data_IF_174747810969
#
_entry.id   IF_174747810969
#
_cell.length_a   1.000
_cell.length_b   1.000
_cell.length_c   1.000
_cell.angle_alpha   90.00
_cell.angle_beta   90.00
_cell.angle_gamma   90.00
#
_symmetry.space_group_name_H-M   'P 1'
#
loop_
_entity.id
_entity.type
_entity.pdbx_description
1 polymer ?
#
# COMPACT_ATOMS: atom_id res chain seq x y z
N UNK A 1 -35.12 -8.27 3.71
CA UNK A 1 -34.50 -9.02 5.19
C UNK A 1 -34.20 -8.26 6.20
N UNK A 2 -33.36 -6.87 5.46
CA UNK A 2 -32.77 -5.74 6.18
C UNK A 2 -33.39 -5.63 7.42
N UNK A 3 -34.76 -4.84 7.33
CA UNK A 3 -35.38 -4.50 8.16
C UNK A 3 -35.94 -5.17 9.24
N UNK A 4 -36.07 -6.49 9.08
CA UNK A 4 -36.51 -7.91 9.92
C UNK A 4 -35.48 -7.79 11.08
N UNK A 5 -34.26 -8.26 10.05
CA UNK A 5 -32.74 -8.99 11.28
C UNK A 5 -32.95 -7.09 11.98
N UNK A 6 -32.83 -6.24 11.93
CA UNK A 6 -32.68 -5.17 12.30
C UNK A 6 -33.76 -4.95 13.71
N UNK A 7 -35.08 -5.11 13.10
CA UNK A 7 -36.36 -5.48 14.25
C UNK A 7 -35.62 -6.24 14.91
N UNK A 8 -35.55 -7.38 14.70
CA UNK A 8 -34.52 -8.41 16.16
C UNK A 8 -33.87 -8.10 16.72
N UNK A 9 -33.08 -7.35 16.12
CA UNK A 9 -31.79 -6.72 16.67
C UNK A 9 -32.05 -6.23 18.01
N UNK A 10 -32.93 -4.82 17.78
CA UNK A 10 -33.26 -4.01 18.81
C UNK A 10 -34.53 -4.86 19.72
N UNK A 11 -35.32 -5.73 19.52
CA UNK A 11 -35.70 -6.71 20.29
C UNK A 11 -35.15 -7.78 21.20
N UNK A 12 -33.75 -7.50 20.75
CA UNK A 12 -32.81 -8.49 21.79
C UNK A 12 -32.92 -10.24 21.32
N UNK A 13 -33.78 -10.24 20.27
CA UNK A 13 -33.54 -11.74 19.59
C UNK A 13 -32.90 -12.09 18.89
N UNK A 14 -31.91 -11.26 18.19
CA UNK A 14 -30.68 -11.59 17.93
C UNK A 14 -29.62 -11.03 18.05
N UNK A 15 -28.32 -11.63 18.57
CA UNK A 15 -27.55 -10.96 19.00
C UNK A 15 -25.85 -11.15 17.74
N UNK A 16 -25.92 -9.80 17.47
CA UNK A 16 -24.71 -9.62 16.47
C UNK A 16 -23.04 -9.55 16.94
N UNK A 17 -22.15 -8.91 16.25
CA UNK A 17 -21.39 -8.51 16.57
C UNK A 17 -21.07 -7.20 17.38
N UNK A 18 -20.99 -7.07 18.47
CA UNK A 18 -20.58 -5.49 18.65
C UNK A 18 -19.34 -4.56 18.40
N UNK A 19 -19.82 -3.39 17.65
CA UNK A 19 -18.08 -2.87 17.40
C UNK A 19 -18.46 -1.94 17.98
N UNK A 20 -17.16 -1.40 18.66
CA UNK A 20 -16.62 -0.69 19.78
C UNK A 20 -17.68 0.24 20.36
N UNK A 21 -18.26 -0.67 21.13
CA UNK A 21 -19.09 -0.49 22.94
C UNK A 21 -20.36 -0.19 22.93
N UNK A 22 -20.73 0.36 21.21
CA UNK A 22 -22.11 0.64 21.29
C UNK A 22 -22.99 -1.15 21.22
N UNK A 23 -23.93 -1.27 22.14
CA UNK A 23 -24.53 -2.70 22.07
C UNK A 23 -25.32 -3.25 20.92
N UNK A 24 -25.44 -2.21 19.79
CA UNK A 24 -26.62 -2.91 18.61
C UNK A 24 -25.72 -2.03 17.32
N UNK A 25 -25.16 -3.50 16.72
CA UNK A 25 -24.96 -3.00 15.26
C UNK A 25 -23.75 -3.62 14.83
N UNK A 26 -23.73 -5.13 13.68
CA UNK A 26 -23.56 -5.39 12.41
C UNK A 26 -24.20 -6.93 12.53
N UNK A 27 -25.60 -6.97 11.66
CA UNK A 27 -25.57 -6.92 10.05
C UNK A 27 -24.72 -6.62 9.38
N UNK A 28 -23.08 -7.00 9.08
CA UNK A 28 -22.79 -6.06 8.40
C UNK A 28 -22.67 -6.62 7.18
N UNK A 29 -23.69 -5.81 6.12
CA UNK A 29 -24.16 -5.95 5.10
C UNK A 29 -22.88 -5.15 3.99
N UNK A 30 -22.61 -6.60 3.21
CA UNK A 30 -21.73 -5.69 1.93
C UNK A 30 -22.26 -5.13 0.93
N UNK A 31 -23.07 -4.03 1.05
CA UNK A 31 -23.85 -3.56 -0.02
C UNK A 31 -23.05 -3.35 -1.09
N UNK A 32 -23.48 -3.97 -2.25
CA UNK A 32 -22.79 -4.18 -4.11
C UNK A 32 -22.70 -4.82 -4.85
N UNK A 33 -22.57 -6.46 -4.38
CA UNK A 33 -22.58 -7.49 -5.24
C UNK A 33 -23.94 -8.51 -5.43
N UNK A 34 -24.86 -8.31 -6.13
CA UNK A 34 -26.40 -8.80 -6.47
C UNK A 34 -25.96 -10.47 -6.23
N UNK A 35 -26.65 -10.60 -4.68
CA UNK A 35 -26.69 -12.17 -4.64
C UNK A 35 -25.90 -12.85 -3.27
N UNK A 36 -24.88 -11.98 -2.89
CA UNK A 36 -24.22 -12.28 -2.16
C UNK A 36 -23.97 -11.40 -0.55
N UNK A 37 -24.70 -12.12 0.20
CA UNK A 37 -24.79 -11.62 1.79
C UNK A 37 -24.10 -12.18 3.21
N UNK A 38 -23.69 -11.31 3.70
CA UNK A 38 -22.84 -11.80 4.81
C UNK A 38 -23.66 -11.04 6.03
N UNK A 39 -24.32 -12.37 7.09
CA UNK A 39 -24.50 -12.21 8.44
C UNK A 39 -23.85 -12.23 9.79
N UNK A 40 -23.00 -11.95 10.55
CA UNK A 40 -22.48 -11.58 11.59
C UNK A 40 -23.07 -11.70 13.00
N UNK A 41 -22.88 -13.32 13.66
CA UNK A 41 -23.78 -13.40 14.74
C UNK A 41 -23.45 -14.29 15.57
N UNK A 42 -23.58 -13.86 17.10
CA UNK A 42 -23.04 -14.72 17.99
C UNK A 42 -23.43 -16.12 17.86
N UNK A 43 -22.55 -16.73 18.31
CA UNK A 43 -22.31 -18.13 17.72
C UNK A 43 -23.50 -19.02 18.65
N UNK A 44 -24.79 -18.67 18.83
CA UNK A 44 -26.28 -19.56 19.82
C UNK A 44 -26.65 -20.27 19.02
N UNK A 45 -27.57 -21.00 19.17
CA UNK A 45 -28.09 -22.06 18.28
C UNK A 45 -29.53 -21.42 18.44
N UNK A 46 -29.82 -21.13 19.16
CA UNK A 46 -31.07 -19.94 19.14
C UNK A 46 -31.06 -18.55 18.49
N UNK A 47 -30.02 -17.97 18.43
CA UNK A 47 -29.53 -16.99 17.61
C UNK A 47 -29.37 -17.26 16.16
N UNK A 48 -29.51 -18.61 15.20
CA UNK A 48 -29.33 -19.01 14.26
C UNK A 48 -30.42 -19.08 13.68
N UNK A 49 -31.07 -19.93 14.80
CA UNK A 49 -32.93 -20.48 14.63
C UNK A 49 -33.36 -18.87 14.75
N UNK A 50 -33.31 -17.87 14.80
CA UNK A 50 -33.98 -16.53 15.12
C UNK A 50 -33.85 -16.26 13.42
N UNK A 51 -32.02 -15.77 13.23
CA UNK A 51 -32.11 -15.51 11.61
C UNK A 51 -32.47 -16.19 10.72
N UNK A 52 -32.71 -18.01 10.12
CA UNK A 52 -33.23 -18.25 9.71
C UNK A 52 -35.04 -18.07 9.91
N UNK A 53 -35.54 -17.98 10.97
CA UNK A 53 -36.84 -17.28 11.00
C UNK A 53 -37.00 -15.97 10.21
N UNK A 54 -36.23 -15.08 10.66
CA UNK A 54 -36.22 -13.95 9.71
C UNK A 54 -36.50 -14.22 8.32
N UNK A 55 -35.53 -14.76 8.06
CA UNK A 55 -35.50 -15.16 6.32
C UNK A 55 -36.39 -15.87 5.37
N UNK A 56 -37.27 -16.60 6.36
CA UNK A 56 -38.87 -16.80 5.68
C UNK A 56 -39.65 -16.00 4.98
N UNK A 57 -39.71 -14.82 6.24
CA UNK A 57 -40.94 -14.17 5.47
C UNK A 57 -40.43 -13.64 4.46
N UNK A 58 -39.29 -12.67 4.64
CA UNK A 58 -38.76 -12.31 3.28
C UNK A 58 -38.46 -13.25 2.21
N UNK A 59 -38.29 -14.08 2.16
CA UNK A 59 -38.36 -15.44 1.28
C UNK A 59 -39.80 -15.63 0.14
N UNK A 60 -40.47 -15.60 1.56
CA UNK A 60 -42.17 -15.26 0.67
C UNK A 60 -42.03 -14.13 0.20
N UNK A 61 -42.13 -13.16 0.69
CA UNK A 61 -42.45 -11.50 0.31
C UNK A 61 -41.57 -11.25 -1.01
N UNK A 62 -40.57 -11.90 -0.80
CA UNK A 62 -39.43 -11.11 -2.01
C UNK A 62 -40.06 -12.32 -3.49
N UNK A 63 -40.81 -13.65 -3.01
CA UNK A 63 -40.35 -14.82 -4.26
C UNK A 63 -38.78 -15.02 -4.55
N UNK A 64 -37.93 -15.19 -3.07
CA UNK A 64 -36.58 -15.49 -3.57
C UNK A 64 -36.17 -16.77 -2.73
N UNK A 65 -35.85 -17.70 -2.78
CA UNK A 65 -35.03 -18.73 -2.12
C UNK A 65 -33.57 -18.86 -1.45
N UNK A 66 -33.36 -18.77 -0.75
CA UNK A 66 -32.18 -18.86 -0.17
C UNK A 66 -31.29 -20.30 -1.11
N UNK A 67 -30.34 -20.03 -1.37
CA UNK A 67 -29.33 -21.19 -1.70
C UNK A 67 -28.49 -21.90 -0.98
N UNK A 68 -29.09 -22.85 -0.17
CA UNK A 68 -28.71 -23.06 0.78
C UNK A 68 -27.18 -24.37 0.66
N UNK A 69 -27.17 -24.71 -0.57
CA UNK A 69 -26.13 -25.38 -0.79
C UNK A 69 -25.18 -24.79 -1.17
N UNK A 70 -24.71 -23.02 -1.24
CA UNK A 70 -24.15 -21.61 -1.38
C UNK A 70 -24.26 -21.24 -0.30
N UNK A 71 -24.71 -21.41 0.59
CA UNK A 71 -25.25 -20.62 1.78
C UNK A 71 -23.70 -21.38 2.62
N UNK A 72 -22.61 -20.74 3.71
CA UNK A 72 -21.76 -20.86 4.42
C UNK A 72 -21.85 -20.59 5.99
N UNK A 73 -21.77 -21.61 6.68
CA UNK A 73 -21.16 -21.37 7.94
C UNK A 73 -20.04 -21.13 8.07
N UNK A 74 -19.00 -20.08 8.74
CA UNK A 74 -18.13 -19.18 8.70
C UNK A 74 -17.41 -19.39 10.24
N UNK A 75 -16.43 -20.25 11.21
CA UNK A 75 -16.27 -20.20 12.39
C UNK A 75 -15.51 -19.05 12.34
N UNK A 76 -15.65 -17.74 13.49
CA UNK A 76 -14.89 -16.61 13.56
C UNK A 76 -14.19 -16.58 15.00
N UNK A 77 -15.02 -17.74 15.87
CA UNK A 77 -14.38 -17.77 16.77
C UNK A 77 -15.25 -18.62 18.00
N UNK A 78 -16.07 -19.39 17.81
CA UNK A 78 -16.97 -19.96 18.64
C UNK A 78 -16.07 -21.51 18.53
N UNK A 79 -16.39 -21.94 20.25
CA UNK A 79 -15.94 -22.95 20.13
C UNK A 79 -16.85 -24.05 20.36
N UNK A 80 -18.13 -23.91 20.34
CA UNK A 80 -19.30 -24.98 19.49
C UNK A 80 -19.98 -24.60 18.52
N UNK A 81 -18.96 -24.77 17.28
CA UNK A 81 -19.42 -24.51 16.10
C UNK A 81 -20.09 -25.39 15.35
N UNK A 82 -19.53 -26.74 15.79
CA UNK A 82 -20.21 -28.08 15.06
C UNK A 82 -21.27 -28.52 15.70
N UNK A 83 -21.99 -27.87 16.71
CA UNK A 83 -23.31 -28.18 17.34
C UNK A 83 -24.40 -27.41 16.84
N UNK A 84 -23.97 -26.01 16.01
CA UNK A 84 -24.69 -24.71 15.93
C UNK A 84 -25.95 -25.61 14.73
N UNK A 85 -27.46 -25.16 14.71
CA UNK A 85 -28.07 -25.80 13.97
C UNK A 85 -27.82 -24.99 12.20
N UNK A 86 -26.98 -25.54 11.95
CA UNK A 86 -26.99 -24.76 10.25
C UNK A 86 -26.54 -26.34 9.44
N UNK A 87 -27.35 -26.47 8.57
CA UNK A 87 -27.61 -27.42 7.88
C UNK A 87 -26.77 -27.45 6.21
N UNK A 88 -25.78 -26.67 6.64
CA UNK A 88 -25.07 -26.54 5.43
C UNK A 88 -23.34 -26.12 5.57
N UNK A 89 -22.69 -25.84 4.46
CA UNK A 89 -20.98 -25.90 4.35
C UNK A 89 -20.97 -25.44 5.86
N UNK A 90 -19.75 -25.87 6.86
CA UNK A 90 -19.94 -25.47 7.69
C UNK A 90 -18.07 -25.13 7.20
N UNK A 91 -17.31 -24.14 7.39
CA UNK A 91 -16.26 -23.69 7.40
C UNK A 91 -15.08 -23.12 8.57
N UNK A 92 -14.26 -23.92 9.10
CA UNK A 92 -13.66 -23.98 10.22
C UNK A 92 -12.30 -23.06 9.94
N UNK A 93 -12.20 -22.46 11.36
CA UNK A 93 -10.56 -21.44 11.59
C UNK A 93 -9.35 -22.40 11.11
N UNK A 94 -8.60 -21.73 10.15
CA UNK A 94 -7.50 -22.58 9.20
C UNK A 94 -7.82 -22.94 8.09
N UNK A 95 -9.37 -22.85 7.51
CA UNK A 95 -9.65 -23.49 6.20
C UNK A 95 -9.79 -22.05 5.19
N UNK A 96 -9.53 -22.29 3.95
CA UNK A 96 -9.56 -21.23 2.81
C UNK A 96 -10.93 -21.13 2.44
N UNK A 97 -11.71 -20.39 2.04
CA UNK A 97 -12.86 -20.34 1.29
C UNK A 97 -13.04 -19.03 0.50
N UNK A 98 -13.76 -19.11 -0.57
CA UNK A 98 -13.79 -18.29 -1.58
C UNK A 98 -15.12 -17.41 -1.39
N UNK A 99 -14.92 -16.12 -1.85
CA UNK A 99 -15.84 -15.17 -1.90
C UNK A 99 -15.53 -14.45 -2.99
N UNK A 100 -16.50 -13.92 -3.98
CA UNK A 100 -16.10 -13.46 -5.12
C UNK A 100 -15.02 -13.77 -5.87
N UNK A 101 -14.40 -15.00 -5.58
CA UNK A 101 -12.71 -15.19 -6.19
C UNK A 101 -12.32 -15.20 -5.04
N UNK A 102 -11.94 -14.37 -4.38
CA UNK A 102 -10.87 -14.19 -3.60
C UNK A 102 -10.78 -14.79 -2.33
N UNK A 103 -9.66 -15.13 -1.92
CA UNK A 103 -9.46 -16.38 -0.61
C UNK A 103 -9.37 -15.56 0.95
N UNK A 104 -10.16 -15.66 1.42
CA UNK A 104 -10.80 -15.40 2.77
C UNK A 104 -10.87 -17.04 3.43
N UNK A 105 -10.65 -16.33 4.69
CA UNK A 105 -10.24 -17.33 6.14
C UNK A 105 -9.66 -16.68 6.73
N UNK A 106 -9.82 -17.61 8.07
CA UNK A 106 -9.79 -17.47 9.85
C UNK A 106 -8.60 -18.00 10.29
N UNK A 107 -7.78 -17.39 10.84
CA UNK A 107 -6.44 -18.31 11.02
C UNK A 107 -5.66 -18.90 10.11
N UNK A 108 -5.88 -18.40 8.97
CA UNK A 108 -5.40 -19.08 7.67
C UNK A 108 -4.11 -18.71 7.58
N UNK A 109 -2.99 -19.17 7.37
CA UNK A 109 -1.56 -18.93 7.46
C UNK A 109 -1.27 -18.27 5.49
N UNK A 110 -0.34 -16.95 6.14
CA UNK A 110 -0.09 -16.27 4.86
C UNK A 110 0.21 -17.13 3.52
N UNK A 111 0.88 -18.23 3.93
CA UNK A 111 1.99 -18.78 2.60
C UNK A 111 0.55 -19.66 1.91
N UNK A 112 -0.52 -20.28 2.94
CA UNK A 112 -1.62 -21.25 1.50
C UNK A 112 -2.30 -20.17 1.51
N UNK A 113 -2.52 -19.07 1.57
CA UNK A 113 -3.46 -18.17 0.70
C UNK A 113 -2.88 -17.33 -0.34
N UNK A 114 -1.14 -17.54 -0.40
CA UNK A 114 -0.66 -16.90 -1.82
C UNK A 114 -0.32 -18.20 -2.22
N UNK A 115 -0.38 -19.37 -2.02
CA UNK A 115 -0.35 -21.08 -2.76
C UNK A 115 -1.26 -20.90 -3.71
N UNK A 116 -2.18 -20.59 -2.38
CA UNK A 116 -3.78 -20.48 -3.85
C UNK A 116 -4.12 -20.04 -4.92
N UNK A 117 -3.42 -18.75 -4.66
CA UNK A 117 -3.55 -17.44 -5.54
C UNK A 117 -2.62 -17.79 -6.73
N UNK A 118 -1.27 -18.32 -6.65
CA UNK A 118 -0.71 -18.56 -6.97
C UNK A 118 -0.78 -20.03 -8.48
N UNK A 119 -1.34 -20.97 -7.70
CA UNK A 119 -2.05 -22.16 -8.60
C UNK A 119 -3.21 -21.74 -9.33
N UNK A 120 -4.32 -20.86 -8.97
CA UNK A 120 -5.08 -19.98 -9.84
C UNK A 120 -4.37 -18.82 -11.20
N UNK A 121 -3.45 -18.47 -10.66
CA UNK A 121 -2.79 -17.94 -11.51
C UNK A 121 -1.94 -18.62 -12.60
N UNK A 122 -1.12 -19.85 -12.45
CA UNK A 122 -0.67 -20.90 -13.06
C UNK A 122 -1.61 -21.34 -13.90
N UNK A 123 -2.63 -21.85 -13.14
CA UNK A 123 -3.78 -22.63 -14.11
C UNK A 123 -4.05 -21.84 -15.71
N UNK A 124 -4.51 -20.34 -15.01
CA UNK A 124 -4.83 -19.43 -16.21
C UNK A 124 -3.54 -19.48 -17.44
N UNK A 125 -2.45 -19.19 -16.72
CA UNK A 125 -1.01 -18.91 -17.47
C UNK A 125 -0.57 -20.21 -18.61
N UNK A 126 -1.23 -21.48 -18.04
CA UNK A 126 -1.22 -22.52 -18.90
C UNK A 126 -2.26 -22.78 -20.01
N UNK A 127 -3.14 -22.53 -19.87
CA UNK A 127 -3.89 -21.68 -21.18
C UNK A 127 -3.37 -20.70 -21.80
N UNK A 128 -3.14 -19.72 -21.47
CA UNK A 128 -2.50 -18.63 -22.53
C UNK A 128 -0.89 -19.21 -23.07
N UNK A 129 -0.36 -20.19 -22.47
CA UNK A 129 0.78 -20.61 -22.77
C UNK A 129 0.70 -21.88 -24.24
N UNK A 130 -0.62 -22.58 -24.26
CA UNK A 130 -0.85 -23.17 -25.35
C UNK A 130 -1.05 -22.75 -26.71
N UNK A 131 -1.23 -21.71 -27.09
CA UNK A 131 -1.58 -20.38 -28.00
C UNK A 131 0.29 -20.58 -28.91
N UNK A 132 1.48 -20.57 -28.13
CA UNK A 132 2.26 -20.01 -28.75
C UNK A 132 2.80 -18.60 -29.16
N UNK A 133 2.25 -17.59 -28.44
CA UNK A 133 1.97 -16.46 -29.06
C UNK A 133 3.32 -15.92 -29.30
N UNK A 134 3.22 -14.78 -30.02
CA UNK A 134 4.65 -13.97 -30.38
C UNK A 134 4.80 -13.14 -28.82
N UNK A 135 5.82 -12.96 -28.69
CA UNK A 135 6.62 -12.29 -27.35
C UNK A 135 6.00 -10.75 -27.24
N UNK A 136 5.65 -10.04 -28.28
CA UNK A 136 4.54 -8.55 -28.16
C UNK A 136 2.94 -9.16 -28.11
N UNK A 137 2.53 -10.28 -28.12
CA UNK A 137 1.23 -10.58 -27.26
C UNK A 137 1.12 -10.93 -26.48
N UNK A 138 2.58 -11.73 -25.81
CA UNK A 138 2.85 -11.91 -24.30
C UNK A 138 2.90 -11.13 -23.73
N UNK A 139 3.44 -10.08 -23.30
CA UNK A 139 3.64 -9.15 -23.13
C UNK A 139 2.18 -8.17 -23.04
N UNK A 140 1.28 -8.19 -24.09
CA UNK A 140 0.33 -7.33 -23.68
C UNK A 140 -0.86 -8.19 -22.96
N UNK A 141 -0.86 -9.40 -22.74
CA UNK A 141 -1.33 -10.56 -22.30
C UNK A 141 -0.84 -10.06 -20.43
N UNK A 142 0.54 -9.99 -20.25
CA UNK A 142 0.60 -9.55 -18.49
C UNK A 142 0.30 -7.87 -18.55
N UNK A 143 0.07 -7.34 -19.53
CA UNK A 143 -0.01 -5.96 -19.54
C UNK A 143 -2.02 -5.84 -18.76
N UNK A 144 -2.35 -6.26 -19.72
CA UNK A 144 -4.04 -6.08 -20.09
C UNK A 144 -4.59 -7.27 -19.58
N UNK A 145 -3.76 -8.46 -18.50
CA UNK A 145 -5.23 -9.37 -18.10
C UNK A 145 -3.66 -10.00 -16.88
N UNK A 146 -2.89 -10.07 -16.86
CA UNK A 146 -1.78 -10.65 -15.88
C UNK A 146 -1.90 -9.96 -14.66
N UNK A 147 -1.40 -8.49 -15.03
CA UNK A 147 -1.27 -7.30 -13.54
C UNK A 147 -2.53 -6.88 -12.95
N UNK A 148 -3.39 -7.25 -13.77
CA UNK A 148 -4.80 -6.73 -12.57
C UNK A 148 -5.40 -7.67 -11.84
N UNK A 149 -5.57 -8.85 -13.17
CA UNK A 149 -5.73 -10.37 -12.00
C UNK A 149 -4.67 -10.46 -10.80
N UNK A 150 -3.53 -10.31 -10.74
CA UNK A 150 -2.84 -10.21 -9.87
C UNK A 150 -2.63 -8.77 -8.40
N UNK A 151 -3.47 -8.08 -9.05
CA UNK A 151 -3.51 -6.84 -8.09
C UNK A 151 -4.64 -7.09 -7.46
N UNK A 152 -6.44 -7.50 -8.60
CA UNK A 152 -6.74 -8.33 -7.25
C UNK A 152 -7.06 -8.74 -5.74
N UNK A 153 -5.80 -10.01 -6.13
CA UNK A 153 -5.59 -10.86 -5.43
C UNK A 153 -4.28 -10.21 -4.37
N UNK A 154 -3.10 -9.54 -4.76
CA UNK A 154 -2.24 -9.37 -4.14
C UNK A 154 -2.60 -8.16 -2.92
N UNK A 155 -3.32 -7.20 -3.78
CA UNK A 155 -3.48 -5.55 -2.46
C UNK A 155 -3.94 -6.29 -1.60
N UNK A 156 -4.33 -6.76 -0.86
CA UNK A 156 -4.78 -6.88 0.61
C UNK A 156 -4.01 -8.41 1.20
N UNK A 157 -3.06 -8.99 0.35
CA UNK A 157 -2.76 -9.93 1.19
C UNK A 157 -1.39 -9.67 1.67
N UNK A 158 -0.84 -10.11 3.17
CA UNK A 158 0.28 -9.93 3.65
C UNK A 158 1.65 -11.05 2.87
N UNK A 159 1.96 -10.65 1.59
CA UNK A 159 3.22 -10.94 1.17
C UNK A 159 4.62 -10.84 1.89
N UNK A 160 5.10 -11.00 1.50
CA UNK A 160 6.63 -11.01 1.96
C UNK A 160 7.23 -11.16 0.78
N UNK A 161 8.88 -10.33 0.13
CA UNK A 161 9.16 -10.02 -0.99
C UNK A 161 9.25 -11.72 -1.58
N UNK A 162 9.40 -12.64 -0.84
CA UNK A 162 9.96 -14.25 -1.67
C UNK A 162 8.39 -14.27 -2.02
N UNK A 163 7.43 -14.31 -1.66
CA UNK A 163 6.05 -14.69 -2.85
C UNK A 163 5.55 -13.47 -3.92
N UNK A 164 6.70 -11.91 -4.14
CA UNK A 164 6.14 -11.40 -5.03
C UNK A 164 7.52 -12.01 -6.00
N UNK A 165 7.98 -12.40 -5.96
CA UNK A 165 9.89 -13.26 -6.62
C UNK A 165 8.83 -14.63 -7.51
N UNK A 166 8.11 -15.26 -6.76
CA UNK A 166 7.03 -16.63 -7.44
C UNK A 166 6.13 -16.01 -8.70
N UNK A 167 5.66 -14.81 -7.98
CA UNK A 167 4.68 -14.31 -9.16
C UNK A 167 5.53 -13.63 -10.76
N UNK A 168 6.11 -12.91 -10.01
CA UNK A 168 7.74 -12.34 -11.18
C UNK A 168 7.99 -13.83 -11.89
N UNK A 169 8.30 -14.77 -11.26
CA UNK A 169 9.09 -16.05 -11.96
C UNK A 169 7.82 -16.72 -13.24
N UNK A 170 6.43 -16.66 -12.81
CA UNK A 170 5.59 -16.94 -13.57
C UNK A 170 5.09 -16.09 -14.89
N UNK A 171 5.34 -14.95 -14.66
CA UNK A 171 5.83 -13.88 -15.48
C UNK A 171 6.55 -14.23 -16.35
N UNK A 172 8.00 -14.27 -16.11
CA UNK A 172 8.67 -14.50 -17.29
C UNK A 172 8.82 -15.47 -17.37
N UNK A 173 8.34 -16.69 -17.21
CA UNK A 173 8.77 -17.80 -17.48
C UNK A 173 7.53 -17.88 -18.60
N UNK A 174 6.14 -17.38 -18.69
CA UNK A 174 5.32 -16.60 -19.99
C UNK A 174 5.96 -15.70 -20.63
N UNK A 175 6.58 -14.88 -20.28
CA UNK A 175 6.80 -13.96 -21.22
C UNK A 175 8.54 -14.58 -22.19
N UNK A 176 9.18 -14.91 -21.70
CA UNK A 176 10.76 -15.72 -22.00
C UNK A 176 10.41 -16.52 -23.40
N UNK A 177 9.41 -17.74 -22.44
CA UNK A 177 8.94 -19.35 -23.07
C UNK A 177 10.40 -20.13 -22.64
N UNK A 178 10.95 -20.77 -21.70
CA UNK A 178 12.26 -21.35 -21.48
C UNK A 178 12.91 -22.09 -22.50
N UNK A 179 12.50 -22.36 -23.04
CA UNK A 179 12.94 -23.49 -24.19
C UNK A 179 13.82 -22.53 -25.67
N UNK A 180 12.98 -21.34 -25.91
CA UNK A 180 13.37 -20.30 -26.99
C UNK A 180 14.21 -18.86 -27.20
N UNK A 181 14.76 -18.58 -25.59
CA UNK A 181 14.80 -17.47 -25.30
C UNK A 181 16.10 -16.77 -24.34
N UNK A 182 16.87 -17.77 -24.43
CA UNK A 182 17.83 -17.18 -23.01
C UNK A 182 18.51 -16.20 -23.26
N UNK A 183 18.65 -15.42 -24.20
CA UNK A 183 19.42 -14.24 -23.84
C UNK A 183 18.03 -13.27 -23.13
N UNK A 184 17.04 -13.03 -23.04
CA UNK A 184 15.70 -12.08 -23.03
C UNK A 184 16.09 -12.68 -21.79
N UNK A 185 16.24 -14.01 -20.67
CA UNK A 185 16.34 -13.99 -18.94
C UNK A 185 17.50 -13.78 -18.82
N UNK A 186 18.69 -13.25 -19.36
CA UNK A 186 19.55 -12.34 -18.62
C UNK A 186 19.49 -10.54 -18.66
N UNK A 187 18.34 -10.57 -18.70
CA UNK A 187 18.00 -8.66 -18.14
C UNK A 187 17.26 -9.08 -16.63
N UNK A 188 18.04 -7.84 -16.27
CA UNK A 188 17.23 -8.25 -14.80
C UNK A 188 16.05 -7.36 -14.50
N UNK A 189 14.92 -7.87 -14.15
CA UNK A 189 13.77 -7.53 -14.17
C UNK A 189 13.26 -6.08 -13.73
N UNK A 190 13.58 -5.60 -12.58
CA UNK A 190 13.69 -4.01 -12.40
C UNK A 190 14.12 -3.23 -13.86
N UNK A 191 14.94 -3.56 -14.77
CA UNK A 191 14.77 -2.73 -16.08
C UNK A 191 13.58 -2.90 -16.98
N UNK A 192 12.99 -4.28 -17.04
CA UNK A 192 12.30 -4.91 -17.97
C UNK A 192 10.84 -4.12 -17.76
N UNK A 193 11.08 -4.06 -16.34
CA UNK A 193 9.69 -3.25 -15.62
C UNK A 193 9.55 -1.66 -15.56
N UNK A 194 10.35 -1.40 -16.29
CA UNK A 194 10.49 -0.20 -16.62
C UNK A 194 9.45 0.76 -17.60
N UNK A 195 8.63 1.75 -17.39
CA UNK A 195 8.19 2.80 -18.07
C UNK A 195 9.39 2.43 -19.34
N UNK A 196 8.22 2.84 -20.94
CA UNK A 196 8.74 2.79 -22.13
C UNK A 196 9.52 3.98 -22.78
N UNK A 197 9.41 5.11 -22.03
CA UNK A 197 10.00 6.57 -21.80
C UNK A 197 11.20 5.79 -21.18
N UNK A 198 11.65 5.32 -20.11
CA UNK A 198 13.31 4.69 -19.61
C UNK A 198 13.39 3.31 -20.38
N UNK A 199 13.02 3.40 -21.38
CA UNK A 199 13.48 1.99 -21.83
C UNK A 199 13.17 0.70 -21.70
N UNK A 200 12.19 0.35 -20.82
CA UNK A 200 11.77 -0.97 -20.14
C UNK A 200 9.97 -1.49 -21.16
N UNK A 201 9.54 -2.29 -20.91
CA UNK A 201 8.50 -3.18 -21.50
C UNK A 201 7.09 -2.52 -21.09
N UNK A 202 7.08 -1.41 -20.47
CA UNK A 202 5.99 -1.28 -19.51
C UNK A 202 4.99 -2.28 -18.94
N UNK A 203 6.21 -3.01 -18.04
CA UNK A 203 5.45 -4.12 -17.08
C UNK A 203 5.29 -3.59 -15.82
N UNK A 204 4.37 -3.38 -15.07
CA UNK A 204 4.76 -2.82 -13.62
C UNK A 204 5.48 -4.00 -12.57
N UNK A 205 6.23 -3.27 -12.00
CA UNK A 205 7.02 -4.32 -10.91
C UNK A 205 5.85 -4.00 -9.47
N UNK A 206 5.30 -5.34 -9.12
CA UNK A 206 4.39 -5.50 -8.26
C UNK A 206 4.54 -4.98 -7.17
N UNK A 207 6.16 -4.99 -6.30
CA UNK A 207 6.05 -4.43 -5.40
C UNK A 207 5.52 -3.31 -5.29
N UNK A 208 5.97 -2.48 -6.30
CA UNK A 208 6.56 -1.11 -6.15
C UNK A 208 4.62 -0.36 -6.36
N UNK A 209 3.82 -1.46 -6.95
CA UNK A 209 2.50 -0.76 -7.93
C UNK A 209 1.75 -1.17 -6.50
N UNK A 210 1.54 -2.28 -5.52
CA UNK A 210 0.82 -2.85 -4.73
C UNK A 210 0.89 -1.60 -3.43
N UNK A 211 1.87 -1.61 -3.46
CA UNK A 211 2.91 -0.37 -2.41
C UNK A 211 2.14 0.77 -2.93
N UNK A 212 2.47 1.35 -4.11
CA UNK A 212 1.44 2.76 -4.67
C UNK A 212 -0.06 2.59 -4.60
N UNK A 213 -1.02 1.40 -5.11
CA UNK A 213 -2.02 1.33 -4.62
C UNK A 213 -2.67 1.03 -3.85
N UNK A 214 -1.62 0.72 -2.48
CA UNK A 214 -2.33 0.59 -1.12
C UNK A 214 -2.38 2.31 -0.19
N UNK A 215 -1.31 3.17 -0.76
CA UNK A 215 -1.00 3.99 -0.50
C UNK A 215 -2.36 4.66 -0.80
N UNK A 216 -2.65 5.00 -2.28
CA UNK A 216 -3.61 6.00 -2.95
C UNK A 216 -4.85 4.95 -2.73
N UNK A 217 -5.15 4.50 -1.98
CA UNK A 217 -6.53 3.68 -1.57
C UNK A 217 -6.22 3.85 0.39
N UNK A 218 -5.62 4.06 1.23
CA UNK A 218 -5.90 5.18 2.32
C UNK A 218 -5.63 6.62 2.44
N UNK A 219 -5.15 6.96 0.80
CA UNK A 219 -5.65 8.55 0.50
C UNK A 219 -7.31 8.69 0.48
N UNK A 220 -7.73 7.73 -0.25
CA UNK A 220 -9.14 8.06 -0.54
C UNK A 220 -9.71 8.16 0.42
N UNK A 221 -9.50 6.92 1.64
CA UNK A 221 -10.20 7.06 2.83
C UNK A 221 -9.85 8.22 3.41
N UNK A 222 -9.51 8.79 3.69
CA UNK A 222 -8.84 10.31 4.06
C UNK A 222 -9.47 11.15 3.60
N UNK A 223 -10.32 11.34 1.81
CA UNK A 223 -10.35 12.29 1.22
C UNK A 223 -12.00 12.27 1.59
N UNK A 224 -12.61 10.81 2.31
CA UNK A 224 -13.84 10.99 1.77
C UNK A 224 -14.60 10.01 3.05
N UNK A 225 -15.94 10.24 3.78
CA UNK A 225 -15.99 9.98 4.80
C UNK A 225 -17.60 9.33 4.47
N UNK A 226 -17.61 8.07 3.92
CA UNK A 226 -19.12 8.02 3.32
C UNK A 226 -19.26 6.75 3.82
N UNK A 227 -18.31 5.77 3.90
CA UNK A 227 -18.93 4.20 4.10
C UNK A 227 -18.97 3.95 5.55
N UNK A 228 -19.16 2.84 6.06
CA UNK A 228 -19.56 2.21 7.12
C UNK A 228 -17.78 1.66 7.49
N UNK A 229 -17.34 1.20 6.59
CA UNK A 229 -15.76 0.32 6.75
C UNK A 229 -15.00 1.86 6.82
N UNK A 230 -15.00 3.04 6.32
CA UNK A 230 -14.16 4.56 6.83
C UNK A 230 -14.22 4.43 7.76
N UNK A 231 -15.32 4.70 8.90
CA UNK A 231 -15.54 4.46 10.25
C UNK A 231 -14.75 3.42 11.40
N UNK A 232 -14.94 2.33 10.63
CA UNK A 232 -14.17 1.25 11.17
C UNK A 232 -12.85 1.55 10.65
N UNK A 233 -12.20 1.69 10.17
CA UNK A 233 -10.31 1.88 9.66
C UNK A 233 -10.16 3.05 10.71
N UNK A 234 -11.17 4.39 10.91
CA UNK A 234 -10.72 5.38 11.83
C UNK A 234 -10.14 5.05 12.86
N UNK A 235 -11.07 4.10 13.29
CA UNK A 235 -11.69 3.71 14.97
C UNK A 235 -10.32 2.76 15.44
N UNK A 236 -10.16 2.01 14.68
CA UNK A 236 -9.12 0.97 14.30
C UNK A 236 -7.57 1.81 14.14
N UNK A 237 -7.45 2.73 13.95
CA UNK A 237 -6.13 3.47 13.83
C UNK A 237 -5.92 4.35 14.70
N UNK A 238 -7.29 4.96 15.56
CA UNK A 238 -7.34 5.66 16.72
C UNK A 238 -7.02 4.54 18.39
N UNK A 239 -7.37 3.16 18.07
CA UNK A 239 -6.94 1.98 19.12
C UNK A 239 -5.38 1.40 18.75
N UNK A 240 -4.75 1.82 17.29
CA UNK A 240 -3.69 1.11 17.01
C UNK A 240 -2.59 2.00 18.03
N UNK A 241 -1.51 1.03 18.09
CA UNK A 241 -0.60 1.88 19.41
C UNK A 241 0.67 1.41 18.80
N UNK A 242 1.24 2.70 19.25
CA UNK A 242 3.05 3.00 18.92
C UNK A 242 3.64 1.75 19.63
N UNK A 243 4.40 0.97 19.41
CA UNK A 243 5.10 0.01 19.88
C UNK A 243 6.55 0.55 19.95
N UNK A 244 7.01 1.32 21.15
CA UNK A 244 8.76 1.87 20.95
C UNK A 244 8.91 2.18 22.56
N UNK A 245 9.78 1.32 22.92
CA UNK A 245 10.34 2.05 24.75
C UNK A 245 9.06 1.87 25.27
N UNK A 246 7.88 1.00 24.87
CA UNK A 246 6.50 1.09 25.75
C UNK A 246 5.59 1.19 24.70
N UNK A 247 4.54 1.26 25.23
CA UNK A 247 3.29 1.31 24.78
C UNK A 247 2.64 3.20 24.55
N UNK A 248 2.34 3.15 23.86
CA UNK A 248 1.38 4.83 24.05
C UNK A 248 0.57 5.19 23.00
N UNK A 249 -0.59 5.87 23.16
CA UNK A 249 -1.28 6.69 22.28
C UNK A 249 -1.08 8.21 21.54
N UNK A 250 -0.81 7.98 19.99
CA UNK A 250 -0.86 9.21 19.35
C UNK A 250 -2.22 9.47 18.78
N UNK A 251 -1.93 10.43 18.38
CA UNK A 251 -3.28 11.59 16.79
C UNK A 251 -2.82 10.41 15.93
N UNK A 252 -3.76 10.22 15.48
CA UNK A 252 -4.25 9.44 13.83
C UNK A 252 -2.69 9.67 13.16
N UNK A 253 -2.62 10.62 12.89
CA UNK A 253 -1.91 11.38 11.45
C UNK A 253 -0.56 11.17 12.25
N UNK A 254 -0.06 11.33 12.98
CA UNK A 254 1.28 11.22 14.10
C UNK A 254 1.62 9.59 14.20
N UNK A 255 0.71 8.66 14.08
CA UNK A 255 1.13 7.20 13.78
C UNK A 255 1.25 6.77 11.93
N UNK A 256 0.52 7.83 11.15
CA UNK A 256 0.77 7.12 9.73
C UNK A 256 2.11 8.07 9.70
N UNK A 257 2.77 8.81 9.68
CA UNK A 257 4.01 10.23 9.37
C UNK A 257 5.12 9.58 10.72
N UNK A 258 5.00 8.89 11.72
CA UNK A 258 5.85 8.45 12.58
C UNK A 258 6.57 7.09 11.71
N UNK A 259 7.85 7.22 12.11
CA UNK A 259 9.05 6.64 11.91
C UNK A 259 9.17 5.17 12.79
N UNK A 260 8.20 5.07 14.27
CA UNK A 260 8.24 4.31 15.17
C UNK A 260 7.58 3.24 14.61
N UNK A 261 7.58 1.81 14.48
CA UNK A 261 6.73 0.41 14.51
C UNK A 261 5.41 1.19 15.34
N UNK A 262 4.38 0.71 14.41
CA UNK A 262 2.81 0.89 15.03
C UNK A 262 1.88 -0.29 14.41
N UNK A 263 1.38 -0.82 15.58
CA UNK A 263 0.46 -1.88 15.24
C UNK A 263 -1.02 -1.48 16.22
N UNK A 264 -1.98 -2.31 14.87
CA UNK A 264 -3.18 -2.41 15.18
C UNK A 264 -3.56 -3.58 15.21
N UNK A 265 -4.60 -3.89 15.92
CA UNK A 265 -5.44 -5.49 16.25
C UNK A 265 -5.14 -5.68 14.54
N UNK A 266 -5.53 -4.69 13.81
CA UNK A 266 -6.27 -5.58 12.49
C UNK A 266 -4.62 -5.61 11.45
N UNK A 267 -4.90 -6.80 10.77
CA UNK A 267 -4.07 -7.24 10.02
C UNK A 267 -4.05 -6.21 8.38
N UNK A 268 -5.03 -6.19 8.30
CA UNK A 268 -5.25 -5.27 6.91
C UNK A 268 -4.78 -3.79 6.86
N UNK A 269 -4.56 -3.33 8.47
CA UNK A 269 -4.54 -1.63 8.72
C UNK A 269 -2.90 -2.13 8.84
N UNK A 270 -2.04 -2.88 9.48
CA UNK A 270 -1.21 -2.94 9.38
C UNK A 270 -0.21 -2.92 8.02
N UNK A 271 -1.05 -4.14 7.50
CA UNK A 271 0.08 -3.84 6.00
C UNK A 271 -0.47 -2.18 4.73
N UNK A 272 -1.67 -1.83 4.93
CA UNK A 272 -1.81 -0.10 4.80
C UNK A 272 -0.56 0.43 5.35
N UNK A 273 -1.22 0.40 6.82
CA UNK A 273 0.44 1.35 7.17
C UNK A 273 1.83 0.99 7.34
N UNK A 274 1.69 0.20 6.88
CA UNK A 274 3.51 -0.64 6.35
C UNK A 274 3.53 0.63 4.69
N UNK A 275 2.65 -0.05 4.22
CA UNK A 275 3.14 0.56 2.77
C UNK A 275 2.82 2.04 2.26
N UNK A 276 2.05 2.52 3.68
CA UNK A 276 2.13 3.67 3.35
C UNK A 276 3.51 4.21 4.16
N UNK A 277 3.71 4.25 4.97
CA UNK A 277 5.29 4.36 6.23
C UNK A 277 6.57 4.31 4.96
N UNK A 278 6.27 3.17 4.26
CA UNK A 278 7.21 3.03 3.14
C UNK A 278 7.35 4.03 1.99
N UNK A 279 6.69 4.80 1.40
CA UNK A 279 5.80 5.90 0.65
C UNK A 279 6.34 6.79 1.66
N UNK A 280 6.19 7.16 2.43
CA UNK A 280 6.41 8.18 3.52
C UNK A 280 7.73 8.89 3.62
N UNK A 281 8.40 7.34 3.28
CA UNK A 281 9.98 8.09 3.44
C UNK A 281 10.52 8.75 2.30
N UNK A 282 9.90 8.88 1.16
CA UNK A 282 10.20 9.67 -0.19
C UNK A 282 9.48 10.87 0.01
N UNK A 283 8.58 11.43 1.02
CA UNK A 283 8.11 12.65 1.53
C UNK A 283 8.71 13.27 1.43
N UNK A 284 8.75 14.61 1.02
CA UNK A 284 9.39 16.28 1.86
C UNK A 284 8.76 16.86 1.53
N UNK A 285 8.89 17.55 2.68
CA UNK A 285 8.00 19.10 3.23
C UNK A 285 8.29 20.15 2.49
N UNK A 286 7.30 20.75 2.00
CA UNK A 286 7.54 21.72 1.16
C UNK A 286 6.78 23.24 1.28
N UNK A 287 6.91 23.63 2.70
CA UNK A 287 6.12 24.53 3.20
C UNK A 287 6.74 25.94 3.04
N UNK A 288 6.50 26.30 1.48
CA UNK A 288 7.00 27.38 0.79
C UNK A 288 6.62 28.69 1.32
N UNK A 289 4.89 28.50 0.87
CA UNK A 289 4.12 29.46 1.36
C UNK A 289 4.08 29.98 3.09
N UNK A 290 5.07 31.21 3.44
CA UNK A 290 4.74 31.94 4.37
C UNK A 290 3.57 31.67 5.57
N UNK A 291 2.70 31.50 4.74
CA UNK A 291 1.15 31.52 5.17
C UNK A 291 0.27 31.09 5.43
N UNK A 292 0.58 29.29 5.50
CA UNK A 292 -0.38 27.88 6.22
C UNK A 292 0.28 26.93 6.54
N UNK A 293 0.29 26.65 7.61
CA UNK A 293 1.82 25.35 8.07
C UNK A 293 0.87 23.94 8.65
N UNK A 294 -0.33 23.87 7.55
CA UNK A 294 -1.44 22.96 8.25
C UNK A 294 -0.91 21.74 9.04
N UNK A 295 -0.52 20.87 7.91
CA UNK A 295 -0.19 19.53 8.15
C UNK A 295 1.00 19.42 9.27
N UNK A 296 2.30 20.67 8.99
CA UNK A 296 3.44 20.68 9.92
C UNK A 296 3.21 20.92 11.71
N UNK A 297 1.91 21.59 11.81
CA UNK A 297 1.64 22.11 13.19
C UNK A 297 1.54 21.10 13.87
N UNK A 298 0.51 19.69 13.45
CA UNK A 298 -0.18 19.02 14.31
C UNK A 298 0.49 17.60 14.48
N UNK A 299 2.04 17.66 14.01
CA UNK A 299 2.99 16.67 13.71
C UNK A 299 3.60 16.58 14.87
N UNK A 300 3.85 15.38 15.23
CA UNK A 300 4.67 15.09 16.34
C UNK A 300 6.23 14.99 16.17
N UNK A 301 7.20 16.22 16.72
CA UNK A 301 8.43 16.64 16.44
C UNK A 301 9.59 15.14 16.69
N UNK A 302 9.34 14.52 17.54
CA UNK A 302 9.75 13.34 17.80
C UNK A 302 9.95 12.24 16.76
N UNK A 303 8.79 11.69 15.74
CA UNK A 303 8.10 10.99 15.44
C UNK A 303 8.09 11.59 13.46
N UNK A 304 7.84 12.57 13.52
CA UNK A 304 7.16 12.94 12.24
C UNK A 304 8.29 12.11 10.65
N UNK A 305 8.19 12.21 9.82
CA UNK A 305 9.01 11.66 8.29
C UNK A 305 10.32 13.17 7.93
N UNK A 306 10.22 14.20 8.94
CA UNK A 306 11.32 15.11 8.78
C UNK A 306 12.00 14.86 9.70
N UNK A 307 12.09 14.20 10.93
CA UNK A 307 12.43 13.61 12.16
C UNK A 307 13.80 12.73 11.85
N UNK A 308 14.65 13.19 11.37
CA UNK A 308 16.15 11.79 11.34
C UNK A 308 16.30 10.65 11.68
N UNK A 309 15.70 10.24 11.37
CA UNK A 309 15.73 7.79 11.90
C UNK A 309 16.53 8.07 13.12
N UNK A 310 17.80 8.54 13.32
CA UNK A 310 18.82 8.02 14.52
C UNK A 310 18.22 9.41 15.53
N UNK A 311 17.90 10.67 15.20
CA UNK A 311 17.10 11.12 15.99
C UNK A 311 15.92 10.86 16.86
N UNK A 312 14.99 10.70 15.99
CA UNK A 312 13.52 9.79 16.59
C UNK A 312 13.75 8.65 17.76
N UNK A 313 15.10 7.92 17.37
CA UNK A 313 15.10 6.65 17.82
C UNK A 313 16.04 7.08 19.17
N UNK A 314 16.94 7.51 19.33
CA UNK A 314 17.21 8.74 20.07
C UNK A 314 16.24 9.34 21.42
N UNK A 315 15.48 10.01 21.02
CA UNK A 315 14.30 10.57 22.17
C UNK A 315 13.41 9.37 22.52
N UNK A 316 13.43 7.97 22.09
CA UNK A 316 11.88 7.31 22.04
C UNK A 316 11.34 7.72 24.00
N UNK A 317 12.47 7.46 25.04
CA UNK A 317 11.79 7.82 26.19
C UNK A 317 11.81 8.74 26.75
N UNK A 318 12.28 9.89 26.25
CA UNK A 318 12.23 11.49 26.25
C UNK A 318 10.56 11.77 25.62
N UNK A 319 10.39 11.21 24.08
CA UNK A 319 9.32 11.48 23.20
C UNK A 319 8.03 11.16 24.04
N UNK A 320 8.10 10.00 25.21
CA UNK A 320 7.26 9.91 26.10
C UNK A 320 6.67 10.57 27.29
N UNK A 321 7.95 10.93 27.58
CA UNK A 321 7.94 11.94 28.61
C UNK A 321 7.48 12.82 28.16
N UNK A 322 7.78 13.51 27.20
CA UNK A 322 6.89 15.26 26.57
C UNK A 322 5.60 14.74 26.38
N UNK A 323 5.36 14.13 25.47
CA UNK A 323 3.65 13.76 25.42
C UNK A 323 3.03 13.76 26.36
N UNK A 324 3.26 12.96 27.68
CA UNK A 324 2.56 12.57 28.72
C UNK A 324 2.78 14.19 29.76
N UNK A 325 3.19 14.85 29.34
CA UNK A 325 3.34 16.54 29.75
C UNK A 325 2.54 17.47 29.21
N UNK A 326 1.89 16.60 27.51
CA UNK A 326 1.17 18.27 26.78
C UNK A 326 2.28 17.82 25.26
N UNK A 327 3.60 17.97 25.45
CA UNK A 327 4.22 18.05 24.54
C UNK A 327 4.27 17.38 22.99
N UNK A 328 2.90 17.04 22.58
CA UNK A 328 2.63 15.90 21.61
C UNK A 328 2.63 16.27 20.11
N UNK A 329 3.20 17.34 19.89
CA UNK A 329 2.41 18.48 18.65
C UNK A 329 3.25 19.11 18.50
N UNK A 330 4.50 19.89 17.33
CA UNK A 330 5.07 21.13 16.87
C UNK A 330 4.53 21.94 17.40
N UNK A 331 3.38 22.14 17.10
CA UNK A 331 2.15 23.56 17.75
C UNK A 331 2.65 23.92 18.67
N UNK A 332 2.56 23.14 20.31
CA UNK A 332 3.34 22.92 21.03
C UNK A 332 4.30 23.23 21.85
N UNK A 333 5.15 23.25 20.65
CA UNK A 333 7.02 23.49 21.18
C UNK A 333 7.13 25.16 20.35
N UNK A 334 6.24 25.77 20.24
CA UNK A 334 6.42 27.49 19.99
C UNK A 334 5.47 28.50 21.17
N UNK A 335 5.67 29.33 21.37
CA UNK A 335 4.82 30.35 21.34
C UNK A 335 3.82 31.17 20.95
N UNK A 336 3.53 32.14 21.49
CA UNK A 336 2.26 33.13 20.55
C UNK A 336 3.05 34.06 19.46
N UNK A 337 4.19 34.07 19.58
CA UNK A 337 5.09 34.56 18.85
C UNK A 337 6.03 33.82 17.40
N UNK A 338 5.38 32.39 17.45
CA UNK A 338 6.07 31.80 17.19
C UNK A 338 7.63 31.44 17.32
N UNK A 339 8.20 31.46 18.33
CA UNK A 339 9.42 31.39 18.95
C UNK A 339 9.69 29.97 19.37
N UNK A 340 10.61 29.73 19.20
CA UNK A 340 10.91 28.05 20.15
C UNK A 340 11.14 28.47 21.85
N UNK A 341 10.03 27.57 22.28
CA UNK A 341 10.07 27.87 23.45
C UNK A 341 11.48 27.35 24.13
N UNK A 342 11.92 27.93 25.05
CA UNK A 342 13.20 28.23 26.05
C UNK A 342 13.20 27.02 26.73
N UNK A 343 14.34 25.97 27.40
CA UNK A 343 14.20 25.26 28.22
C UNK A 343 13.69 25.76 29.68
N UNK A 344 13.75 26.90 30.01
CA UNK A 344 13.02 27.19 31.19
C UNK A 344 11.65 27.68 31.22
N UNK A 345 11.00 27.96 29.82
CA UNK A 345 9.91 28.54 29.93
C UNK A 345 9.11 26.85 29.64
N UNK A 346 9.55 25.63 29.30
CA UNK A 346 9.17 24.70 28.98
C UNK A 346 9.20 23.90 30.62
N UNK A 347 10.16 24.02 30.85
CA UNK A 347 10.02 23.64 32.57
C UNK A 347 8.88 24.23 33.58
N UNK A 348 8.77 25.57 33.39
CA UNK A 348 7.81 25.90 33.80
C UNK A 348 6.01 25.62 33.50
N UNK A 349 5.61 26.05 31.99
CA UNK A 349 4.55 25.48 31.57
C UNK A 349 4.08 24.38 31.77
N UNK A 350 5.06 23.25 31.31
CA UNK A 350 4.46 21.73 30.85
C UNK A 350 5.16 20.76 32.40
N UNK A 351 5.95 21.15 32.90
CA UNK A 351 6.53 20.55 34.30
C UNK A 351 7.22 19.71 33.73
N UNK A 352 8.16 20.05 33.11
CA UNK A 352 9.73 19.18 32.75
C UNK A 352 10.57 19.09 33.67
N UNK A 353 11.48 17.72 33.92
CA UNK A 353 12.57 17.46 34.48
C UNK A 353 13.88 18.48 34.01
N UNK A 354 14.66 19.05 34.93
CA UNK A 354 16.00 19.43 34.31
C UNK A 354 16.93 18.36 33.45
N UNK A 355 16.66 17.28 34.18
CA UNK A 355 17.40 15.72 33.10
C UNK A 355 16.64 15.68 31.79
N UNK A 356 15.89 16.14 31.20
CA UNK A 356 15.46 16.60 30.01
C UNK A 356 16.08 17.45 29.27
N UNK A 357 17.27 18.02 29.80
CA UNK A 357 17.10 19.86 29.03
C UNK A 357 18.27 19.28 27.22
N UNK A 358 19.17 18.23 27.58
CA UNK A 358 20.03 18.08 26.41
C UNK A 358 19.01 17.24 25.28
N UNK A 359 17.54 16.28 25.91
CA UNK A 359 16.98 16.10 24.63
C UNK A 359 15.67 16.95 23.95
N UNK A 360 15.85 18.12 25.13
CA UNK A 360 14.71 19.37 24.46
C UNK A 360 15.79 20.29 23.68
N UNK A 361 17.17 20.58 23.69
CA UNK A 361 17.76 21.19 23.09
C UNK A 361 18.46 20.36 21.65
N UNK A 362 18.01 19.18 21.15
CA UNK A 362 18.22 18.07 20.13
C UNK A 362 16.86 18.64 19.17
N UNK A 363 15.67 18.99 19.73
CA UNK A 363 14.44 19.10 19.34
C UNK A 363 14.44 20.55 18.87
N UNK A 364 14.51 21.50 19.85
CA UNK A 364 14.69 23.10 19.70
C UNK A 364 15.70 22.88 18.15
N UNK A 365 16.99 22.29 17.96
CA UNK A 365 18.14 22.48 17.17
C UNK A 365 17.31 22.11 15.41
N UNK A 366 16.78 20.82 16.09
CA UNK A 366 15.76 20.28 14.67
C UNK A 366 14.86 20.93 14.26
N UNK A 367 13.98 21.96 14.92
CA UNK A 367 12.82 22.64 14.80
C UNK A 367 13.63 24.33 13.63
N UNK A 368 15.03 23.91 14.77
CA UNK A 368 15.52 25.58 13.59
C UNK A 368 15.41 25.24 12.18
N UNK A 369 16.28 24.62 12.19
CA UNK A 369 16.65 23.86 11.29
C UNK A 369 15.23 24.04 9.72
N UNK A 370 14.04 23.72 10.24
CA UNK A 370 12.81 22.84 8.93
C UNK A 370 12.11 24.31 9.18
N UNK A 371 11.98 25.68 9.62
CA UNK A 371 11.53 26.99 9.88
C UNK A 371 10.21 26.88 9.88
N UNK A 372 9.62 27.11 10.80
CA UNK A 372 7.97 27.25 11.08
C UNK A 372 7.52 28.46 10.26
N UNK A 373 6.31 28.00 9.90
CA UNK A 373 5.39 28.90 9.11
C UNK A 373 4.27 29.53 10.42
N UNK A 374 3.90 31.10 9.94
CA UNK A 374 3.60 31.94 11.05
C UNK A 374 1.72 31.66 11.56
N UNK A 375 1.01 31.16 10.34
CA UNK A 375 -0.15 31.10 10.10
C UNK A 375 -0.22 29.33 10.06
N UNK A 376 -1.09 29.17 11.19
CA UNK A 376 -1.75 26.93 11.26
C UNK A 376 -3.27 27.59 10.77
N UNK A 377 -3.68 26.39 9.67
CA UNK A 377 -4.98 26.55 9.23
C UNK A 377 -5.02 25.02 9.81
N UNK A 378 -6.49 24.41 10.79
CA UNK A 378 -6.68 22.78 10.78
C UNK A 378 -7.10 22.15 9.44
N UNK A 379 -8.07 22.98 8.42
CA UNK A 379 -8.70 22.35 7.80
C UNK A 379 -8.62 21.57 6.85
N UNK A 380 -7.02 21.40 6.40
CA UNK A 380 -6.32 20.73 5.47
C UNK A 380 -5.23 20.51 5.90
N UNK A 381 -5.03 19.13 6.96
CA UNK A 381 -3.48 18.94 7.42
C UNK A 381 -2.54 18.31 6.45
N UNK A 382 -2.89 18.37 4.84
CA UNK A 382 -2.14 17.06 3.82
C UNK A 382 -1.34 18.35 2.92
N UNK A 383 -2.03 19.42 2.69
CA UNK A 383 -1.26 20.74 1.43
C UNK A 383 -0.19 20.79 1.90
N UNK A 384 0.83 20.58 2.66
CA UNK A 384 2.38 20.93 2.82
C UNK A 384 3.34 20.03 2.13
N UNK A 385 2.85 18.53 1.65
CA UNK A 385 3.97 17.53 1.22
C UNK A 385 3.53 17.33 -0.09
N UNK A 386 5.47 17.04 -0.27
CA UNK A 386 5.28 16.69 -1.36
C UNK A 386 5.87 15.39 -1.60
N UNK A 387 5.89 14.59 -2.89
CA UNK A 387 6.83 13.61 -3.12
C UNK A 387 8.08 14.29 -3.74
N UNK A 388 9.24 13.49 -3.37
CA UNK A 388 10.66 13.97 -4.02
C UNK A 388 10.46 14.48 -5.66
N UNK A 389 9.61 14.33 -6.69
CA UNK A 389 9.21 14.88 -8.15
C UNK A 389 8.61 15.81 -7.97
N UNK A 390 8.28 16.93 -6.66
CA UNK A 390 7.56 17.91 -6.38
C UNK A 390 5.92 17.77 -6.99
N UNK A 391 5.47 16.85 -6.99
CA UNK A 391 4.38 16.32 -6.99
C UNK A 391 3.47 16.59 -5.07
N UNK A 392 1.98 17.09 -5.55
CA UNK A 392 1.31 17.48 -4.45
C UNK A 392 1.05 15.95 -3.68
N UNK A 393 1.14 15.48 -2.75
CA UNK A 393 1.02 14.51 -2.21
C UNK A 393 -0.81 13.84 -2.09
N UNK A 394 -1.17 14.52 -1.66
CA UNK A 394 -2.28 14.41 -1.27
C UNK A 394 -3.67 14.13 -2.91
N UNK A 395 -2.94 14.44 -4.06
CA UNK A 395 -3.68 14.62 -5.56
C UNK A 395 -3.26 13.61 -5.55
N UNK A 396 -2.17 12.62 -5.24
CA UNK A 396 -1.36 11.64 -5.49
C UNK A 396 -2.25 10.85 -6.03
N UNK A 397 -2.30 10.01 -7.04
CA UNK A 397 -2.89 9.16 -7.52
C UNK A 397 -1.81 7.68 -7.81
N UNK A 398 -2.55 6.37 -8.20
CA UNK A 398 -1.18 5.28 -8.10
C UNK A 398 -0.06 5.74 -8.93
N UNK A 399 -0.42 6.56 -10.19
CA UNK A 399 0.62 6.94 -11.16
C UNK A 399 1.64 7.90 -10.68
N UNK A 400 1.60 8.62 -9.71
CA UNK A 400 2.40 9.52 -8.94
C UNK A 400 2.99 8.95 -8.01
N UNK A 401 2.43 8.13 -7.40
CA UNK A 401 2.95 7.28 -5.97
C UNK A 401 4.50 6.10 -6.54
N UNK A 402 3.96 5.44 -7.79
CA UNK A 402 4.25 4.33 -8.22
C UNK A 402 6.02 4.76 -8.46
N UNK A 403 6.14 5.67 -9.13
CA UNK A 403 7.64 5.83 -9.75
C UNK A 403 8.22 6.87 -8.47
N UNK A 404 7.73 7.30 -7.36
CA UNK A 404 8.69 7.82 -6.10
C UNK A 404 9.58 5.85 -5.40
N UNK A 405 8.31 5.30 -5.88
CA UNK A 405 8.67 3.60 -5.00
C UNK A 405 9.72 2.95 -5.93
N UNK A 406 10.16 3.43 -6.87
CA UNK A 406 11.04 2.37 -7.33
C UNK A 406 12.71 3.16 -7.19
N UNK A 407 13.11 2.46 -7.31
CA UNK A 407 15.00 2.84 -7.03
C UNK A 407 15.29 2.17 -8.52
N UNK A 408 14.32 2.99 -9.32
CA UNK A 408 14.88 3.29 -10.45
C UNK A 408 16.17 4.00 -10.94
N UNK A 409 17.62 3.34 -11.02
CA UNK A 409 19.03 4.34 -11.33
C UNK A 409 18.26 4.25 -12.75
N UNK A 410 18.87 6.13 -12.45
CA UNK A 410 18.26 6.33 -14.34
C UNK A 410 19.13 6.02 -15.43
N UNK A 411 18.46 5.02 -16.27
CA UNK A 411 19.08 4.30 -17.01
C UNK A 411 19.80 5.27 -17.63
N UNK A 412 19.66 6.31 -17.81
CA UNK A 412 20.32 7.35 -18.79
C UNK A 412 22.05 7.39 -18.06
N UNK A 413 22.43 7.36 -16.67
CA UNK A 413 23.66 7.31 -16.34
C UNK A 413 24.11 5.88 -16.77
N UNK A 414 23.24 4.68 -16.86
CA UNK A 414 24.13 3.73 -17.53
C UNK A 414 24.27 4.07 -18.68
N UNK A 415 23.30 4.35 -19.34
CA UNK A 415 23.45 4.76 -20.79
C UNK A 415 25.04 5.66 -21.37
N UNK A 416 24.89 6.64 -20.28
CA UNK A 416 25.97 8.02 -20.66
C UNK A 416 27.17 7.49 -20.63
N UNK A 417 27.48 6.40 -19.31
CA UNK A 417 28.82 5.40 -18.93
C UNK A 417 29.08 4.91 -19.83
N UNK A 418 27.92 3.86 -20.89
CA UNK A 418 28.14 2.68 -21.64
C UNK A 418 28.54 3.45 -23.04
N UNK A 419 27.65 4.25 -23.22
CA UNK A 419 28.11 5.04 -24.50
C UNK A 419 29.34 6.22 -24.59
N UNK A 420 29.73 6.25 -23.56
CA UNK A 420 30.56 7.36 -23.53
C UNK A 420 30.63 8.95 -23.43
N UNK A 421 29.16 9.03 -22.95
CA UNK A 421 28.65 10.58 -23.81
C UNK A 421 27.84 11.17 -22.83
N UNK A 422 27.71 12.49 -22.81
CA UNK A 422 27.29 13.34 -21.54
C UNK A 422 25.41 13.69 -22.44
N UNK A 423 24.66 12.86 -21.73
CA UNK A 423 23.13 13.38 -22.18
C UNK A 423 22.33 13.20 -21.22
N UNK A 424 21.39 14.36 -20.91
CA UNK A 424 19.90 14.55 -19.80
C UNK A 424 18.99 13.67 -20.35
N UNK A 425 18.48 13.31 -18.90
CA UNK A 425 17.66 12.39 -18.76
C UNK A 425 16.32 12.56 -19.87
N UNK A 426 16.13 13.53 -20.18
CA UNK A 426 15.13 14.08 -21.19
C UNK A 426 15.45 13.39 -22.56
N UNK A 427 16.62 13.60 -22.86
CA UNK A 427 17.36 13.08 -23.89
C UNK A 427 16.88 11.29 -24.83
N UNK A 428 17.45 10.90 -23.56
CA UNK A 428 17.42 9.63 -23.46
C UNK A 428 15.91 8.89 -23.21
N UNK A 429 14.86 10.04 -22.51
CA UNK A 429 13.20 9.02 -22.54
C UNK A 429 12.60 9.56 -24.09
N UNK A 430 13.11 10.64 -24.81
CA UNK A 430 12.89 10.97 -26.39
C UNK A 430 13.39 10.00 -27.04
N UNK A 431 14.72 9.07 -27.15
CA UNK A 431 15.16 7.91 -28.19
C UNK A 431 14.46 6.82 -27.51
N UNK A 432 14.07 6.51 -26.50
CA UNK A 432 13.37 5.15 -26.04
C UNK A 432 12.26 5.09 -26.47
N UNK A 433 11.24 6.53 -26.19
CA UNK A 433 9.81 6.47 -27.09
C UNK A 433 9.95 6.47 -28.68
N UNK A 434 11.02 7.19 -29.52
CA UNK A 434 11.45 6.91 -30.96
C UNK A 434 11.46 5.53 -31.01
N UNK A 435 12.41 4.50 -30.50
CA UNK A 435 12.64 3.30 -30.34
C UNK A 435 11.02 2.69 -30.47
N UNK A 436 10.84 2.30 -29.52
CA UNK A 436 9.02 1.83 -29.63
C UNK A 436 8.08 2.18 -30.37
N UNK A 437 8.09 3.76 -30.48
CA UNK A 437 7.46 4.16 -31.56
C UNK A 437 7.41 3.62 -33.39
N UNK A 438 8.69 2.96 -33.32
CA UNK A 438 9.41 3.30 -34.41
C UNK A 438 8.55 2.06 -35.67
N UNK A 439 8.67 2.02 -36.84
CA UNK A 439 7.86 0.85 -37.60
C UNK A 439 8.96 -0.29 -37.77
N UNK A 440 9.99 -0.41 -36.75
CA UNK A 440 11.06 -1.28 -36.96
C UNK A 440 9.84 -3.01 -35.75
N UNK A 441 10.45 -3.94 -35.97
CA UNK A 441 9.96 -5.39 -35.79
C UNK A 441 10.08 -5.55 -34.25
N UNK A 442 9.10 -5.79 -33.55
CA UNK A 442 9.22 -6.33 -32.03
C UNK A 442 10.57 -6.57 -31.60
N UNK A 443 10.62 -8.00 -32.44
CA UNK A 443 12.35 -8.31 -32.25
C UNK A 443 13.43 -6.89 -32.34
N UNK A 444 13.31 -6.87 -33.35
CA UNK A 444 14.38 -4.83 -33.28
C UNK A 444 14.37 -4.39 -31.98
N UNK A 445 13.51 -3.82 -31.73
CA UNK A 445 13.16 -2.69 -30.99
C UNK A 445 13.84 -3.28 -29.90
N UNK A 446 13.70 -4.84 -29.20
CA UNK A 446 14.00 -5.46 -27.91
C UNK A 446 15.66 -5.63 -28.33
N UNK A 447 16.38 -5.80 -29.62
CA UNK A 447 17.01 -5.89 -29.60
C UNK A 447 18.37 -4.62 -29.25
N UNK A 448 17.69 -3.59 -30.27
CA UNK A 448 18.14 -2.40 -29.75
C UNK A 448 18.11 -1.65 -28.67
N UNK A 449 17.26 -1.95 -27.99
CA UNK A 449 17.15 -1.24 -26.74
C UNK A 449 17.94 -2.10 -25.63
N UNK A 450 18.32 -3.27 -25.51
CA UNK A 450 19.22 -4.20 -25.35
C UNK A 450 20.55 -3.67 -25.34
N UNK A 451 21.08 -3.36 -26.22
CA UNK A 451 21.99 -2.59 -27.35
C UNK A 451 22.25 -1.57 -26.30
N UNK A 452 21.26 -0.30 -26.48
CA UNK A 452 21.35 0.68 -25.49
C UNK A 452 21.80 1.03 -24.06
N UNK A 453 20.78 -0.25 -23.24
CA UNK A 453 21.03 -0.99 -22.28
C UNK A 453 22.81 -1.46 -21.85
N UNK A 454 23.54 -2.06 -22.35
CA UNK A 454 24.48 -2.88 -22.13
C UNK A 454 24.05 -4.24 -21.91
N UNK A 455 22.65 -4.62 -22.11
CA UNK A 455 22.57 -6.16 -21.34
C UNK A 455 22.54 -7.15 -22.53
N UNK A 456 23.26 -6.47 -23.51
CA UNK A 456 23.81 -7.37 -24.87
C UNK A 456 25.40 -7.42 -25.17
N UNK A 457 26.12 -8.23 -25.24
CA UNK A 457 27.55 -8.18 -25.23
C UNK A 457 28.01 -7.41 -26.26
N UNK A 458 27.07 -7.50 -27.61
CA UNK A 458 27.31 -7.20 -28.44
C UNK A 458 27.42 -5.59 -28.76
N UNK A 459 26.61 -4.75 -27.98
CA UNK A 459 26.77 -3.47 -27.02
C UNK A 459 27.93 -3.12 -27.14
N UNK A 460 29.14 -4.13 -26.34
CA UNK A 460 30.06 -3.63 -25.70
C UNK A 460 31.08 -3.53 -26.94
N UNK A 461 31.15 -4.84 -28.40
CA UNK A 461 31.87 -5.11 -29.24
C UNK A 461 31.43 -3.16 -30.06
N UNK A 462 29.98 -2.94 -29.66
CA UNK A 462 29.92 -1.80 -30.71
C UNK A 462 30.62 -0.46 -30.34
N UNK A 463 30.13 -0.16 -28.97
CA UNK A 463 30.64 0.54 -28.11
C UNK A 463 32.60 0.76 -28.70
N UNK A 464 33.05 -0.15 -28.38
CA UNK A 464 34.40 -0.13 -29.01
C UNK A 464 34.63 0.14 -30.23
N UNK A 465 33.97 -0.08 -31.37
CA UNK A 465 34.16 -0.11 -32.87
C UNK A 465 33.62 1.43 -33.19
N UNK A 466 32.72 1.78 -32.71
CA UNK A 466 32.48 3.16 -32.82
C UNK A 466 33.05 4.47 -32.04
N UNK A 467 33.75 3.97 -30.82
CA UNK A 467 35.32 4.66 -29.74
C UNK A 467 36.43 4.60 -31.32
N UNK A 468 36.83 3.40 -31.71
CA UNK A 468 37.50 3.01 -32.85
C UNK A 468 37.52 3.90 -33.86
N UNK A 469 36.38 3.97 -34.93
CA UNK A 469 35.92 4.43 -36.35
C UNK A 469 35.83 6.12 -36.08
N UNK A 470 36.19 6.49 -35.05
CA UNK A 470 35.63 8.29 -34.83
C UNK A 470 34.56 8.49 -35.43
N UNK A 471 32.98 7.65 -35.75
CA UNK A 471 32.14 7.50 -35.64
C UNK A 471 31.38 8.59 -34.52
N UNK A 472 30.85 9.66 -34.42
CA UNK A 472 30.06 10.03 -33.17
C UNK A 472 28.93 8.89 -32.80
N UNK A 473 29.01 8.47 -31.53
CA UNK A 473 27.94 7.56 -30.71
C UNK A 473 26.59 7.74 -30.59
N UNK A 474 26.31 9.49 -31.25
CA UNK A 474 25.17 10.03 -31.76
C UNK A 474 24.98 9.54 -33.13
N UNK A 475 25.38 9.44 -34.01
CA UNK A 475 25.14 8.77 -35.28
C UNK A 475 24.53 7.21 -35.20
N UNK A 476 24.88 6.76 -34.41
CA UNK A 476 23.99 5.22 -34.21
C UNK A 476 23.07 5.16 -33.09
N UNK A 477 22.95 6.09 -32.32
CA UNK A 477 21.65 6.60 -31.76
C UNK A 477 20.95 7.58 -31.98
#
# INVERSE_FOLDING_TARGET
MFYLLEAKLKSNLIHGISMFGNSHVAVGFVDGFVDETFIFAKAEAENVQNILACLEPFSEAASLCINMGKSVLINISARHFESLPWYCPKVDSGTIFRHLGYPLGINVPIKDKIRWVLCKVRAKMKFWQASQWPLHIRIRIVQAFMQPYLMYYLLLLDWKKCHLQDFDCLIKDFLWNKKHNRALVLSAWRYVCQPKSRGGLGILHLHAHIMARRTAFIMRITSSFEPLWTEIFWQLMEDAVVYYKGNWKLDVWNKFFSHAPVRASSHTLNILLHSFKQLGSTLKWNGQQRYVGNSFASLSPYWSFLTTPPLAFSLGAAARYFNNKGIDSIAKCYDSKWEILSFPVICRTYAVGSAYRSKWIQIALFLQEYQVPLSIDFSDPWRDWLLAKHTRWWTGKVNTFYPSLLPFDDITLQCNARWKIEKASSWWHARFLHLWGSSLTFRMKIFMWRIFTGHFTLGAFLSIRVARCSMSPLRFL
#
